data_IF_704334006475
#
_entry.id   IF_704334006475
#
_cell.length_a   1.000
_cell.length_b   1.000
_cell.length_c   1.000
_cell.angle_alpha   90.00
_cell.angle_beta   90.00
_cell.angle_gamma   90.00
#
_symmetry.space_group_name_H-M   'P 1'
#
loop_
_entity.id
_entity.type
_entity.pdbx_description
1 polymer ?
#
# COMPACT_ATOMS: atom_id res chain seq x y z
N UNK A 1 -53.87 -51.68 32.30
CA UNK A 1 -52.83 -50.64 32.91
C UNK A 1 -52.26 -50.77 31.28
N UNK A 2 -51.57 -50.97 30.05
CA UNK A 2 -50.70 -51.01 29.01
C UNK A 2 -51.24 -49.85 28.20
N UNK A 3 -52.72 -48.80 28.80
CA UNK A 3 -52.87 -48.13 27.31
C UNK A 3 -52.28 -46.39 27.77
N UNK A 4 -51.93 -46.41 28.94
CA UNK A 4 -51.33 -44.92 29.86
C UNK A 4 -50.17 -44.70 29.56
N UNK A 5 -49.67 -46.29 29.66
CA UNK A 5 -47.57 -45.18 29.49
C UNK A 5 -47.48 -45.45 28.15
N UNK A 6 -48.33 -45.87 26.67
CA UNK A 6 -48.00 -45.70 25.30
C UNK A 6 -48.23 -44.03 25.34
N UNK A 7 -49.11 -43.56 25.95
CA UNK A 7 -49.45 -41.89 26.07
C UNK A 7 -48.69 -40.84 26.72
N UNK A 8 -47.80 -41.31 27.65
CA UNK A 8 -46.39 -40.98 28.13
C UNK A 8 -45.39 -41.18 27.34
N UNK A 9 -45.15 -41.48 26.78
CA UNK A 9 -44.04 -42.74 26.17
C UNK A 9 -44.14 -41.73 24.96
N UNK A 10 -45.29 -41.37 24.06
CA UNK A 10 -44.94 -40.67 22.63
C UNK A 10 -45.58 -38.91 23.39
N UNK A 11 -45.82 -38.44 24.41
CA UNK A 11 -45.97 -37.50 24.95
C UNK A 11 -43.70 -37.00 25.08
N UNK A 12 -43.66 -37.81 26.00
CA UNK A 12 -41.79 -38.07 26.05
C UNK A 12 -41.17 -37.64 24.50
N UNK A 13 -41.23 -38.60 23.58
CA UNK A 13 -40.91 -38.31 22.27
C UNK A 13 -40.90 -37.12 21.42
N UNK A 14 -42.34 -36.77 21.86
CA UNK A 14 -42.57 -35.19 21.14
C UNK A 14 -42.12 -34.08 22.32
N UNK A 15 -41.70 -33.87 22.89
CA UNK A 15 -41.09 -33.23 23.78
C UNK A 15 -39.52 -33.04 23.78
N UNK A 16 -38.69 -34.51 23.37
CA UNK A 16 -37.61 -34.55 22.70
C UNK A 16 -37.33 -35.10 20.98
N UNK A 17 -38.40 -34.59 20.43
CA UNK A 17 -38.42 -34.38 19.11
C UNK A 17 -38.51 -33.10 18.59
N UNK A 18 -38.76 -31.96 19.64
CA UNK A 18 -38.85 -30.24 19.39
C UNK A 18 -37.70 -29.88 20.11
N UNK A 19 -36.40 -30.58 20.41
CA UNK A 19 -35.45 -29.83 20.79
C UNK A 19 -33.90 -29.93 19.79
N UNK A 20 -34.73 -29.82 18.27
CA UNK A 20 -33.47 -30.45 17.54
C UNK A 20 -34.07 -29.69 15.98
N UNK A 21 -34.07 -28.53 15.28
CA UNK A 21 -34.02 -28.26 14.41
C UNK A 21 -32.98 -26.85 14.05
N UNK A 22 -32.58 -26.54 13.22
CA UNK A 22 -31.32 -25.55 13.04
C UNK A 22 -32.12 -24.58 11.85
N UNK A 23 -32.88 -24.26 11.95
CA UNK A 23 -33.77 -23.54 11.20
C UNK A 23 -35.14 -23.22 11.60
N UNK A 24 -35.46 -22.25 12.71
CA UNK A 24 -36.32 -20.89 12.43
C UNK A 24 -35.93 -20.10 13.40
N UNK A 25 -35.22 -19.06 13.13
CA UNK A 25 -35.21 -17.57 13.81
C UNK A 25 -36.24 -16.89 13.31
N UNK A 26 -37.77 -16.47 13.87
CA UNK A 26 -38.61 -15.87 13.14
C UNK A 26 -38.24 -14.42 13.61
N UNK A 27 -38.04 -13.40 12.45
CA UNK A 27 -38.39 -12.36 12.32
C UNK A 27 -38.92 -11.24 13.70
N UNK A 28 -37.88 -10.19 14.08
CA UNK A 28 -37.82 -9.19 14.74
C UNK A 28 -38.02 -8.21 13.60
N UNK A 29 -39.01 -7.76 13.74
CA UNK A 29 -39.02 -6.00 12.53
C UNK A 29 -38.19 -5.24 13.47
N UNK A 30 -37.26 -5.04 12.64
CA UNK A 30 -36.61 -3.61 12.29
C UNK A 30 -36.91 -2.52 11.53
N UNK A 31 -37.13 -0.71 12.06
CA UNK A 31 -37.76 -0.37 11.00
C UNK A 31 -37.07 0.10 9.84
N UNK A 32 -38.10 -0.09 8.20
CA UNK A 32 -37.60 -0.16 7.05
C UNK A 32 -36.54 0.73 6.77
N UNK A 33 -35.36 0.88 6.31
CA UNK A 33 -34.18 1.34 6.12
C UNK A 33 -34.91 1.81 4.00
N UNK A 34 -35.28 2.64 4.44
CA UNK A 34 -35.57 2.91 2.70
C UNK A 34 -34.11 2.79 1.98
N UNK A 35 -34.33 3.15 0.03
CA UNK A 35 -32.70 2.77 -0.28
C UNK A 35 -32.32 4.49 -0.36
N UNK A 36 -31.68 4.36 1.29
CA UNK A 36 -30.07 5.40 1.19
C UNK A 36 -29.62 5.50 -0.14
N UNK A 37 -29.27 6.57 -0.92
CA UNK A 37 -28.95 6.70 -1.85
C UNK A 37 -27.66 6.46 -1.61
N UNK A 38 -26.75 5.37 -2.05
CA UNK A 38 -25.15 5.21 -1.10
C UNK A 38 -24.75 6.17 -1.93
N UNK A 39 -24.44 7.45 -1.42
CA UNK A 39 -23.48 8.45 -1.83
C UNK A 39 -22.35 8.07 -2.60
N UNK A 40 -22.45 7.91 -3.64
CA UNK A 40 -21.20 7.16 -5.13
C UNK A 40 -20.00 9.01 -4.82
N UNK A 41 -19.23 8.39 -3.93
CA UNK A 41 -17.93 9.47 -3.84
C UNK A 41 -17.32 9.66 -5.30
N UNK A 42 -17.44 9.02 -6.12
CA UNK A 42 -17.41 9.57 -7.57
C UNK A 42 -17.90 11.01 -7.91
N UNK A 43 -18.66 11.15 -7.76
CA UNK A 43 -19.65 12.99 -7.77
C UNK A 43 -19.17 13.88 -7.35
N UNK A 44 -18.44 13.66 -6.50
CA UNK A 44 -17.34 14.44 -5.75
C UNK A 44 -16.22 15.03 -6.55
N UNK A 45 -15.73 14.09 -6.90
CA UNK A 45 -14.51 14.03 -8.01
C UNK A 45 -14.96 14.57 -9.03
N UNK A 46 -15.65 14.23 -10.08
CA UNK A 46 -16.46 14.52 -11.10
C UNK A 46 -16.96 16.59 -11.06
N UNK A 47 -17.13 17.18 -9.77
CA UNK A 47 -17.08 18.41 -9.48
C UNK A 47 -15.99 19.15 -9.57
N UNK A 48 -15.11 18.42 -9.13
CA UNK A 48 -13.52 18.92 -8.59
C UNK A 48 -12.86 18.73 -9.67
N UNK A 49 -13.46 17.59 -10.83
CA UNK A 49 -12.58 17.84 -12.23
C UNK A 49 -13.52 18.81 -12.98
N UNK A 50 -14.59 19.35 -12.84
CA UNK A 50 -15.25 20.34 -13.67
C UNK A 50 -14.91 21.46 -13.10
N UNK A 51 -14.41 21.88 -12.28
CA UNK A 51 -14.33 23.11 -11.09
C UNK A 51 -12.52 23.28 -12.25
N UNK A 52 -11.26 22.27 -11.70
CA UNK A 52 -10.59 22.03 -12.30
C UNK A 52 -10.65 22.80 -13.97
N UNK A 53 -10.97 22.02 -14.60
CA UNK A 53 -11.28 22.25 -16.10
C UNK A 53 -11.72 23.85 -15.70
N UNK A 54 -12.51 24.50 -15.54
CA UNK A 54 -13.36 25.58 -15.46
C UNK A 54 -12.59 26.71 -14.96
N UNK A 55 -11.20 26.23 -13.98
CA UNK A 55 -10.23 26.96 -13.72
C UNK A 55 -8.74 27.17 -14.68
N UNK A 56 -8.97 26.26 -15.61
CA UNK A 56 -7.79 26.00 -16.30
C UNK A 56 -8.69 26.72 -17.78
N UNK A 57 -9.62 26.65 -18.22
CA UNK A 57 -10.73 27.36 -19.26
C UNK A 57 -10.58 29.10 -19.20
N UNK A 58 -10.55 29.33 -17.58
CA UNK A 58 -10.65 30.28 -17.18
C UNK A 58 -9.81 31.47 -17.16
N UNK A 59 -8.67 30.55 -16.15
CA UNK A 59 -7.55 30.95 -16.00
C UNK A 59 -6.38 31.25 -17.36
N UNK A 60 -7.01 30.43 -18.39
CA UNK A 60 -6.20 30.56 -19.57
C UNK A 60 -7.01 31.79 -21.22
N UNK A 61 -7.59 32.60 -19.82
CA UNK A 61 -8.61 33.71 -20.98
C UNK A 61 -7.54 34.79 -20.32
N UNK A 62 -6.90 34.90 -19.48
CA UNK A 62 -6.20 35.94 -18.83
C UNK A 62 -5.42 36.85 -20.60
N UNK A 63 -5.69 38.40 -20.21
CA UNK A 63 -4.85 39.22 -21.83
C UNK A 63 -3.71 38.68 -22.04
N UNK A 64 -3.43 37.67 -23.21
CA UNK A 64 -2.07 37.86 -23.97
C UNK A 64 -1.39 38.79 -23.93
N UNK A 65 -0.46 39.79 -23.57
CA UNK A 65 0.13 40.43 -23.57
C UNK A 65 1.02 40.42 -24.62
N UNK A 66 1.64 41.15 -25.73
CA UNK A 66 2.43 41.25 -27.01
C UNK A 66 3.77 41.58 -26.10
N UNK A 67 4.71 41.02 -26.61
CA UNK A 67 6.26 41.06 -26.47
C UNK A 67 6.83 42.37 -27.31
N UNK A 68 7.45 43.69 -26.95
CA UNK A 68 8.10 44.27 -27.03
C UNK A 68 9.65 44.57 -27.20
N UNK A 69 10.45 45.87 -27.10
CA UNK A 69 11.47 46.30 -26.45
C UNK A 69 11.34 47.39 -26.26
N UNK A 70 12.57 48.20 -25.06
CA UNK A 70 12.75 49.50 -24.60
C UNK A 70 12.39 50.70 -25.96
N UNK A 71 13.05 50.22 -26.81
CA UNK A 71 13.18 51.57 -28.27
C UNK A 71 11.70 51.60 -28.13
N UNK A 72 10.83 50.85 -28.60
CA UNK A 72 9.13 50.88 -28.98
C UNK A 72 8.78 51.09 -28.11
N UNK A 73 9.13 50.82 -26.65
CA UNK A 73 7.96 51.24 -25.58
C UNK A 73 8.79 53.10 -25.19
N UNK A 74 9.90 53.30 -25.34
CA UNK A 74 9.99 54.66 -25.41
C UNK A 74 9.12 55.40 -26.75
N UNK A 75 9.15 55.06 -28.04
CA UNK A 75 8.30 55.74 -28.87
C UNK A 75 7.17 55.61 -28.89
N UNK A 76 6.35 54.73 -27.87
CA UNK A 76 4.90 54.54 -27.38
C UNK A 76 4.84 55.99 -26.77
N UNK A 77 5.74 56.73 -25.36
CA UNK A 77 5.79 57.07 -24.42
C UNK A 77 5.55 58.87 -25.03
N UNK A 78 6.34 58.91 -26.21
CA UNK A 78 6.89 60.08 -26.95
C UNK A 78 5.62 60.18 -27.65
N UNK A 79 4.46 59.48 -28.16
CA UNK A 79 3.48 59.04 -28.90
C UNK A 79 2.29 59.78 -27.80
N UNK A 80 2.33 59.25 -26.88
CA UNK A 80 1.46 59.72 -25.27
C UNK A 80 0.67 58.63 -25.65
N UNK A 81 0.94 57.45 -25.83
CA UNK A 81 0.19 56.03 -25.65
C UNK A 81 -0.11 55.29 -24.90
N UNK A 82 0.98 55.54 -23.58
CA UNK A 82 1.02 54.62 -22.59
C UNK A 82 0.29 55.79 -21.17
N UNK A 83 -0.23 54.89 -20.36
CA UNK A 83 -1.22 55.35 -19.72
C UNK A 83 -0.42 54.83 -18.09
N UNK A 84 0.07 53.76 -18.57
CA UNK A 84 1.31 53.23 -17.00
C UNK A 84 1.95 52.38 -17.47
N UNK A 85 2.58 51.88 -16.63
CA UNK A 85 3.87 50.96 -16.39
C UNK A 85 3.70 49.79 -15.02
N UNK A 86 3.79 48.82 -15.06
CA UNK A 86 3.87 47.85 -13.83
C UNK A 86 5.35 47.03 -14.06
N UNK A 87 6.33 47.16 -12.94
CA UNK A 87 7.47 46.58 -13.55
C UNK A 87 7.17 45.50 -12.05
N UNK A 88 6.81 44.28 -13.03
CA UNK A 88 6.70 42.58 -12.07
C UNK A 88 7.72 41.88 -11.80
N UNK A 89 7.79 41.72 -10.38
CA UNK A 89 9.20 40.38 -9.88
C UNK A 89 10.63 41.38 -10.21
N UNK A 90 10.71 42.62 -10.36
CA UNK A 90 12.16 43.41 -10.68
C UNK A 90 12.76 43.45 -12.29
N UNK A 91 11.70 42.88 -13.16
CA UNK A 91 12.78 42.42 -14.40
C UNK A 91 11.49 42.20 -15.60
N UNK A 92 10.28 42.50 -15.04
CA UNK A 92 9.11 42.11 -16.26
C UNK A 92 8.43 43.53 -16.36
N UNK A 93 8.70 43.96 -17.27
CA UNK A 93 7.60 45.46 -17.64
C UNK A 93 6.96 45.30 -18.24
N UNK A 94 5.81 45.69 -17.90
CA UNK A 94 4.48 45.67 -18.44
C UNK A 94 3.67 47.17 -18.65
N UNK A 95 3.31 47.63 -19.54
CA UNK A 95 2.68 48.70 -20.51
C UNK A 95 1.36 48.29 -20.77
N UNK A 96 0.90 49.25 -20.15
CA UNK A 96 -0.99 50.14 -20.01
C UNK A 96 -1.31 50.92 -21.35
N UNK A 97 -1.77 50.69 -22.29
CA UNK A 97 -1.89 51.86 -23.15
C UNK A 97 -3.08 52.74 -22.63
N UNK A 98 -3.32 53.93 -23.33
CA UNK A 98 -4.67 54.89 -22.94
C UNK A 98 -5.83 54.30 -23.49
N UNK A 99 -6.98 54.47 -22.99
CA UNK A 99 -8.41 54.28 -23.39
C UNK A 99 -8.49 54.48 -24.93
N UNK A 100 -7.44 55.50 -25.33
CA UNK A 100 -8.14 56.73 -26.08
C UNK A 100 -6.96 55.87 -27.19
N UNK A 101 -5.86 55.77 -27.26
CA UNK A 101 -5.16 55.06 -28.26
C UNK A 101 -5.34 53.39 -29.08
N UNK A 102 -6.10 52.94 -27.51
CA UNK A 102 -6.43 51.68 -28.14
C UNK A 102 -7.83 51.66 -28.81
N UNK A 103 -8.63 53.01 -28.76
CA UNK A 103 -9.99 52.60 -29.79
C UNK A 103 -9.34 53.54 -31.24
N UNK A 104 -8.78 54.37 -31.52
CA UNK A 104 -8.28 55.50 -32.43
C UNK A 104 -7.55 55.39 -33.06
N UNK A 105 -6.28 54.11 -32.91
CA UNK A 105 -4.70 53.62 -33.32
C UNK A 105 -5.43 52.52 -34.30
N UNK A 106 -5.32 52.49 -35.29
CA UNK A 106 -5.34 50.87 -36.24
C UNK A 106 -4.40 49.90 -35.86
N UNK A 107 -2.86 50.16 -35.32
CA UNK A 107 -2.04 49.90 -35.13
C UNK A 107 -2.29 49.01 -33.50
N UNK A 108 -3.05 49.21 -32.66
CA UNK A 108 -4.17 48.29 -31.36
C UNK A 108 -5.00 47.92 -32.15
N UNK A 109 -5.71 47.86 -32.67
CA UNK A 109 -6.90 46.83 -33.37
C UNK A 109 -6.77 45.14 -32.64
N UNK A 110 -5.99 44.92 -32.82
CA UNK A 110 -5.47 43.25 -32.11
C UNK A 110 -5.48 43.42 -30.73
N UNK A 111 -5.03 44.61 -30.13
CA UNK A 111 -4.80 44.21 -28.47
C UNK A 111 -6.25 44.57 -28.36
N UNK A 112 -6.99 45.54 -28.96
CA UNK A 112 -8.65 45.82 -28.69
C UNK A 112 -9.50 44.96 -28.74
N UNK A 113 -9.35 44.35 -29.65
CA UNK A 113 -10.34 43.10 -29.64
C UNK A 113 -10.05 41.62 -28.67
N UNK A 114 -9.02 41.75 -28.53
CA UNK A 114 -9.00 41.33 -26.79
C UNK A 114 -9.59 40.83 -25.61
N UNK A 115 -10.30 41.80 -25.82
CA UNK A 115 -11.17 42.03 -24.67
C UNK A 115 -12.11 41.10 -24.87
N UNK A 116 -12.53 40.56 -22.69
CA UNK A 116 -13.91 39.58 -22.64
C UNK A 116 -14.86 40.29 -23.01
N UNK A 117 -15.98 39.82 -23.40
CA UNK A 117 -17.39 40.06 -24.20
C UNK A 117 -17.54 41.72 -24.84
N UNK A 118 -16.45 41.81 -25.56
CA UNK A 118 -16.49 42.70 -26.52
C UNK A 118 -16.04 44.25 -26.23
N UNK A 119 -15.53 44.31 -24.36
CA UNK A 119 -15.24 45.44 -23.95
C UNK A 119 -13.77 45.78 -24.67
N UNK A 120 -13.06 47.09 -23.86
CA UNK A 120 -11.94 47.43 -24.23
C UNK A 120 -10.69 46.34 -23.21
N UNK A 121 -10.11 45.63 -23.99
CA UNK A 121 -8.78 44.87 -23.73
C UNK A 121 -8.19 45.70 -22.33
N UNK A 122 -8.24 45.04 -21.13
CA UNK A 122 -7.70 46.41 -19.80
C UNK A 122 -6.11 46.08 -19.60
N UNK A 123 -5.43 45.22 -20.46
CA UNK A 123 -4.26 45.01 -20.40
C UNK A 123 -3.53 43.94 -19.61
N UNK A 124 -2.40 43.93 -19.08
CA UNK A 124 -1.80 44.56 -19.91
C UNK A 124 -1.47 44.08 -21.24
N UNK A 125 -0.82 45.24 -22.07
CA UNK A 125 -1.02 45.09 -23.52
C UNK A 125 0.25 44.87 -24.06
N UNK A 126 1.63 45.33 -24.17
CA UNK A 126 2.74 44.97 -23.82
C UNK A 126 3.57 44.47 -23.22
N UNK A 127 4.14 44.09 -23.48
CA UNK A 127 5.74 43.62 -21.93
C UNK A 127 6.99 43.08 -22.38
N UNK A 128 8.48 43.52 -21.85
CA UNK A 128 9.43 43.55 -21.94
C UNK A 128 10.15 43.15 -21.09
N UNK A 129 11.32 42.33 -20.83
CA UNK A 129 11.79 41.70 -19.75
C UNK A 129 13.20 42.93 -19.57
N UNK A 130 13.70 43.34 -18.67
CA UNK A 130 14.63 44.21 -18.37
C UNK A 130 15.01 44.93 -16.65
N UNK A 131 15.92 44.37 -16.24
CA UNK A 131 16.36 44.63 -14.78
C UNK A 131 16.04 45.86 -14.40
N UNK A 132 15.05 46.12 -13.25
CA UNK A 132 14.80 47.39 -12.67
C UNK A 132 15.52 48.82 -12.56
N UNK A 133 16.22 48.20 -12.62
CA UNK A 133 17.26 49.20 -11.96
C UNK A 133 17.69 50.00 -13.67
N UNK A 134 17.93 48.89 -14.86
CA UNK A 134 18.79 49.82 -16.19
C UNK A 134 17.46 49.90 -16.39
N UNK A 135 15.83 49.53 -16.45
CA UNK A 135 15.04 50.11 -16.82
C UNK A 135 14.59 51.54 -16.55
N UNK A 136 15.06 51.86 -14.70
CA UNK A 136 14.81 53.40 -14.31
C UNK A 136 16.13 54.36 -14.92
N UNK A 137 17.12 53.83 -14.98
CA UNK A 137 18.32 54.63 -15.29
C UNK A 137 18.11 55.23 -17.26
N UNK A 138 17.91 54.00 -17.63
CA UNK A 138 17.82 54.03 -19.29
C UNK A 138 16.31 54.98 -19.43
N UNK A 139 14.94 54.83 -18.06
CA UNK A 139 13.87 55.69 -18.39
C UNK A 139 14.32 57.40 -18.03
N UNK A 140 15.54 57.58 -17.08
CA UNK A 140 16.01 58.77 -16.74
C UNK A 140 16.78 59.23 -18.27
N UNK A 141 17.61 58.43 -18.22
CA UNK A 141 17.54 58.92 -19.79
C UNK A 141 17.09 59.56 -21.35
N UNK A 142 16.28 58.71 -20.87
CA UNK A 142 15.36 59.32 -21.94
C UNK A 142 14.77 60.50 -21.71
N UNK A 143 13.95 60.64 -20.44
CA UNK A 143 13.93 62.15 -19.92
C UNK A 143 14.53 63.20 -19.95
N UNK A 144 15.78 63.22 -19.79
CA UNK A 144 17.32 63.60 -19.46
C UNK A 144 17.37 64.18 -21.20
N UNK A 145 17.16 63.62 -22.11
CA UNK A 145 17.68 63.33 -23.08
C UNK A 145 15.91 64.50 -24.29
N UNK A 146 15.10 64.17 -23.94
CA UNK A 146 13.78 64.64 -24.29
C UNK A 146 12.88 65.86 -23.05
N UNK A 147 13.52 66.59 -22.86
CA UNK A 147 13.30 67.94 -22.07
C UNK A 147 11.79 68.17 -22.56
N UNK A 148 11.00 67.79 -23.64
CA UNK A 148 9.88 68.36 -23.95
C UNK A 148 8.47 67.00 -23.45
N UNK A 149 9.06 66.13 -22.79
CA UNK A 149 8.12 65.40 -21.99
C UNK A 149 7.90 65.18 -20.77
N UNK A 150 7.07 65.38 -20.27
CA UNK A 150 6.70 65.35 -18.65
C UNK A 150 7.23 64.41 -17.96
N UNK A 151 7.92 63.87 -17.28
CA UNK A 151 8.44 62.57 -16.42
C UNK A 151 7.05 62.30 -15.78
N UNK A 152 6.22 63.16 -14.87
CA UNK A 152 5.10 62.20 -14.55
C UNK A 152 3.81 62.23 -15.13
N UNK A 153 3.71 62.09 -16.26
CA UNK A 153 2.81 61.69 -17.66
C UNK A 153 2.49 60.06 -17.67
N UNK A 154 3.75 59.05 -17.00
CA UNK A 154 3.62 57.67 -17.00
C UNK A 154 3.54 57.41 -15.59
N UNK A 155 2.68 56.98 -15.31
CA UNK A 155 3.05 56.34 -13.85
C UNK A 155 3.42 54.70 -13.74
N UNK A 156 4.77 54.64 -13.05
CA UNK A 156 5.44 53.73 -12.74
C UNK A 156 5.25 52.90 -11.50
N UNK A 157 4.78 51.78 -11.27
CA UNK A 157 4.44 51.08 -9.68
C UNK A 157 5.32 49.55 -10.34
N UNK A 158 6.25 49.41 -8.87
CA UNK A 158 6.42 48.27 -9.01
C UNK A 158 5.90 47.30 -7.60
N UNK A 159 5.50 45.91 -8.34
CA UNK A 159 4.72 44.93 -7.89
C UNK A 159 5.47 43.20 -7.91
N UNK A 160 5.34 42.64 -6.58
CA UNK A 160 6.29 41.58 -6.77
C UNK A 160 4.60 40.40 -6.85
N UNK A 161 5.00 39.71 -7.77
CA UNK A 161 3.74 38.63 -7.87
C UNK A 161 4.66 36.96 -7.91
N UNK A 162 3.87 36.70 -6.68
CA UNK A 162 4.11 35.32 -6.44
C UNK A 162 3.67 34.35 -7.27
N UNK A 163 4.62 33.45 -7.73
CA UNK A 163 3.53 32.16 -8.80
C UNK A 163 3.47 31.38 -7.87
N UNK A 164 1.93 30.98 -7.45
CA UNK A 164 1.19 30.56 -6.22
C UNK A 164 0.74 29.13 -7.11
N UNK A 165 0.70 29.06 -8.20
CA UNK A 165 0.61 28.13 -9.25
C UNK A 165 2.31 27.42 -9.75
N UNK A 166 3.06 27.82 -10.15
CA UNK A 166 4.06 27.39 -10.23
C UNK A 166 4.47 26.18 -8.89
N UNK A 167 4.43 26.81 -7.57
CA UNK A 167 4.59 26.53 -5.83
C UNK A 167 3.77 25.35 -5.90
N UNK A 168 2.78 25.69 -6.24
CA UNK A 168 1.68 24.74 -5.98
C UNK A 168 1.63 23.18 -6.15
N UNK A 169 2.18 23.38 -7.84
CA UNK A 169 2.71 21.91 -8.89
C UNK A 169 3.98 21.88 -8.30
N UNK A 170 4.82 22.46 -8.44
CA UNK A 170 6.47 21.74 -7.35
C UNK A 170 6.26 21.19 -6.09
N UNK A 171 5.52 21.61 -5.03
CA UNK A 171 5.26 20.71 -4.09
C UNK A 171 4.40 19.55 -3.93
N UNK A 172 3.22 19.49 -4.92
CA UNK A 172 2.49 18.60 -5.52
C UNK A 172 2.70 17.60 -6.19
N UNK A 173 3.98 17.81 -7.09
CA UNK A 173 4.73 16.73 -8.15
C UNK A 173 4.88 15.54 -6.94
N UNK A 174 5.99 15.52 -5.79
CA UNK A 174 6.68 14.62 -5.50
C UNK A 174 5.59 13.53 -4.79
N UNK A 175 4.37 14.41 -4.50
CA UNK A 175 3.16 13.48 -3.52
C UNK A 175 2.36 13.01 -4.54
N UNK A 176 1.96 13.43 -5.78
CA UNK A 176 1.11 12.80 -6.85
C UNK A 176 2.38 11.56 -7.55
N UNK A 177 3.54 11.42 -7.99
CA UNK A 177 4.41 10.54 -7.81
C UNK A 177 4.84 9.21 -6.94
N UNK A 178 4.59 9.90 -6.33
CA UNK A 178 4.41 8.82 -4.95
C UNK A 178 3.07 7.99 -5.09
N UNK A 179 1.96 8.53 -5.01
CA UNK A 179 0.87 8.22 -5.08
C UNK A 179 0.70 7.08 -6.58
N UNK A 180 1.09 8.06 -7.49
CA UNK A 180 1.27 6.97 -8.76
C UNK A 180 2.14 5.70 -8.82
N UNK A 181 3.53 5.67 -8.13
CA UNK A 181 3.95 5.19 -8.27
C UNK A 181 3.38 3.74 -6.97
N UNK A 182 3.11 4.11 -6.02
CA UNK A 182 2.07 3.13 -5.11
C UNK A 182 0.39 2.40 -5.63
N UNK A 183 0.29 3.19 -6.63
CA UNK A 183 -0.82 2.40 -7.20
C UNK A 183 -0.40 1.52 -8.37
N UNK A 184 0.92 1.86 -9.43
CA UNK A 184 1.46 0.80 -9.65
C UNK A 184 1.82 -0.40 -9.12
N UNK A 185 2.34 -0.13 -7.99
CA UNK A 185 2.84 -1.40 -7.16
C UNK A 185 1.71 -2.63 -6.81
N UNK A 186 0.66 -1.40 -6.39
CA UNK A 186 -0.56 -2.30 -5.93
C UNK A 186 -1.39 -3.13 -7.39
N UNK A 187 -1.70 -2.04 -8.17
CA UNK A 187 -2.04 -2.89 -9.15
C UNK A 187 -1.11 -4.05 -9.72
N UNK A 188 0.46 -3.64 -9.65
CA UNK A 188 0.85 -5.08 -10.19
C UNK A 188 1.32 -5.86 -9.38
N UNK A 189 1.11 -5.99 -7.97
CA UNK A 189 0.96 -6.78 -6.80
C UNK A 189 -0.85 -7.95 -6.83
N UNK A 190 -1.73 -6.86 -7.40
CA UNK A 190 -3.18 -7.56 -7.46
C UNK A 190 -3.50 -8.01 -8.23
N UNK A 191 -2.18 -7.94 -9.86
CA UNK A 191 -2.64 -8.64 -11.01
C UNK A 191 -2.16 -9.82 -11.34
N UNK A 192 -1.55 -10.36 -10.17
CA UNK A 192 -1.05 -11.51 -10.21
C UNK A 192 -0.78 -11.97 -9.33
N UNK A 193 -1.42 -12.93 -8.86
CA UNK A 193 -2.13 -14.08 -7.87
C UNK A 193 -1.08 -14.79 -6.37
N UNK A 194 0.04 -14.10 -6.77
CA UNK A 194 1.29 -14.45 -5.86
C UNK A 194 1.94 -13.16 -5.62
N UNK A 195 1.43 -12.11 -5.37
CA UNK A 195 2.44 -10.81 -5.29
C UNK A 195 2.88 -11.24 -3.36
N UNK A 196 4.25 -10.68 -2.98
CA UNK A 196 4.45 -10.78 -1.76
C UNK A 196 3.57 -10.20 -0.92
N UNK A 197 2.83 -9.17 -0.41
CA UNK A 197 1.91 -9.09 0.29
C UNK A 197 0.96 -10.12 0.99
N UNK A 198 0.57 -11.06 0.09
CA UNK A 198 0.28 -11.89 0.78
C UNK A 198 0.91 -13.43 1.43
N UNK A 199 2.02 -13.17 1.39
CA UNK A 199 2.98 -14.08 2.42
C UNK A 199 3.26 -13.02 3.24
N UNK A 200 3.04 -11.79 3.75
CA UNK A 200 3.16 -11.09 4.94
C UNK A 200 1.83 -11.25 5.95
N UNK A 201 0.92 -11.76 5.41
CA UNK A 201 -0.07 -11.88 6.52
C UNK A 201 -0.17 -13.41 6.81
N UNK A 202 0.42 -13.86 5.63
CA UNK A 202 0.94 -15.19 6.47
C UNK A 202 2.14 -16.16 7.43
N UNK A 203 2.47 -14.61 7.70
CA UNK A 203 3.46 -14.93 8.73
C UNK A 203 3.53 -15.68 9.79
N UNK A 204 2.48 -16.11 10.56
CA UNK A 204 1.61 -16.81 11.75
C UNK A 204 1.59 -18.28 11.16
N UNK A 205 1.32 -18.72 9.91
CA UNK A 205 0.73 -20.31 9.65
C UNK A 205 2.06 -20.96 9.45
N UNK A 206 2.09 -21.85 10.13
CA UNK A 206 3.39 -23.01 9.97
C UNK A 206 3.69 -23.26 8.47
N UNK A 207 4.79 -23.19 8.02
CA UNK A 207 5.56 -23.76 6.83
C UNK A 207 5.82 -25.01 6.69
N UNK A 208 5.19 -25.67 7.72
CA UNK A 208 5.77 -26.87 8.06
C UNK A 208 5.20 -27.69 6.83
N UNK A 209 5.83 -28.60 5.98
CA UNK A 209 6.08 -29.45 4.65
C UNK A 209 4.84 -30.29 5.52
N UNK A 210 3.50 -30.00 4.95
CA UNK A 210 2.39 -31.58 5.41
C UNK A 210 2.52 -32.35 4.52
N UNK A 211 3.31 -33.51 4.72
CA UNK A 211 3.71 -34.47 4.52
C UNK A 211 2.50 -35.29 5.15
N UNK A 212 1.26 -35.26 3.88
CA UNK A 212 -0.33 -35.68 4.07
C UNK A 212 0.00 -37.31 4.19
N UNK A 213 -1.10 -38.25 5.13
CA UNK A 213 -0.98 -39.35 4.31
C UNK A 213 -0.62 -39.95 3.34
N UNK A 214 -0.84 -39.30 2.16
CA UNK A 214 -0.22 -39.94 0.77
C UNK A 214 1.22 -39.68 0.35
N UNK A 215 1.66 -39.11 1.32
CA UNK A 215 3.16 -39.10 0.87
C UNK A 215 3.53 -40.28 1.82
N UNK A 216 3.70 -41.31 1.16
CA UNK A 216 4.78 -42.62 2.46
C UNK A 216 6.11 -41.91 2.46
N UNK A 217 6.47 -41.81 3.85
CA UNK A 217 7.85 -41.83 3.82
C UNK A 217 8.38 -43.15 3.25
N UNK A 218 9.20 -43.23 2.18
CA UNK A 218 9.45 -44.22 1.24
C UNK A 218 10.35 -45.17 2.08
N UNK A 219 11.30 -44.23 3.02
CA UNK A 219 12.58 -45.15 3.18
C UNK A 219 12.16 -45.64 4.43
N UNK A 220 12.64 -46.76 4.45
CA UNK A 220 12.50 -47.94 5.08
C UNK A 220 14.09 -48.37 6.18
N UNK A 221 14.59 -49.17 7.24
CA UNK A 221 15.23 -49.85 7.62
C UNK A 221 16.19 -50.06 6.76
N UNK A 222 16.02 -51.23 5.36
CA UNK A 222 16.52 -51.72 4.55
C UNK A 222 17.33 -49.94 4.11
N UNK A 223 16.81 -48.90 3.67
CA UNK A 223 17.34 -48.03 3.23
C UNK A 223 18.66 -47.87 3.79
N UNK A 224 18.40 -47.65 5.56
CA UNK A 224 19.71 -47.20 6.26
C UNK A 224 20.81 -48.10 5.98
N UNK A 225 22.15 -48.26 5.77
CA UNK A 225 23.36 -49.00 6.09
C UNK A 225 23.84 -49.40 7.52
N UNK A 226 24.29 -49.80 7.95
CA UNK A 226 25.02 -50.28 9.23
C UNK A 226 24.02 -49.83 10.53
N UNK A 227 25.02 -49.21 11.40
CA UNK A 227 23.86 -48.83 12.86
C UNK A 227 23.23 -49.92 13.38
N UNK A 228 23.33 -50.92 13.27
CA UNK A 228 22.78 -52.11 14.21
C UNK A 228 22.22 -51.63 15.50
N UNK A 229 23.16 -51.61 16.54
CA UNK A 229 22.75 -51.25 17.61
C UNK A 229 21.88 -50.12 17.99
N UNK A 230 21.89 -48.74 17.57
CA UNK A 230 20.99 -47.63 16.97
C UNK A 230 19.32 -47.93 16.58
N UNK A 231 19.50 -48.91 15.33
CA UNK A 231 18.52 -50.10 15.19
C UNK A 231 17.38 -50.67 15.84
N UNK A 232 18.28 -51.51 16.57
CA UNK A 232 17.80 -52.08 17.45
C UNK A 232 16.91 -51.53 19.05
N UNK A 233 17.31 -50.48 19.48
CA UNK A 233 16.91 -49.39 20.29
C UNK A 233 16.14 -48.79 19.62
N UNK A 234 16.03 -47.93 18.32
CA UNK A 234 14.76 -47.64 17.63
C UNK A 234 13.46 -48.42 17.42
N UNK A 235 13.76 -50.13 16.80
CA UNK A 235 12.66 -50.71 16.98
C UNK A 235 11.87 -50.99 17.53
N UNK A 236 12.28 -50.97 19.60
CA UNK A 236 11.38 -51.01 20.45
C UNK A 236 10.60 -49.11 20.03
N UNK A 237 11.10 -48.37 19.74
CA UNK A 237 9.82 -47.15 19.18
C UNK A 237 8.73 -47.68 18.18
N UNK A 238 9.54 -48.29 17.21
CA UNK A 238 8.48 -49.13 16.18
C UNK A 238 7.27 -49.51 16.40
N UNK A 239 7.71 -50.74 17.43
CA UNK A 239 6.68 -51.73 17.66
C UNK A 239 5.64 -51.26 18.58
N UNK A 240 6.24 -49.77 19.08
CA UNK A 240 5.08 -48.97 20.11
C UNK A 240 4.21 -48.27 19.68
N UNK A 241 4.71 -47.76 18.38
CA UNK A 241 3.43 -47.37 17.06
C UNK A 241 3.07 -48.04 16.32
N UNK A 242 3.27 -49.10 16.33
CA UNK A 242 2.38 -50.11 15.23
C UNK A 242 1.08 -50.42 16.71
N UNK A 243 1.93 -50.88 17.63
CA UNK A 243 0.40 -51.31 18.95
C UNK A 243 0.71 -50.67 20.16
N UNK A 244 0.49 -49.40 20.11
CA UNK A 244 0.51 -48.82 21.37
C UNK A 244 -0.95 -49.38 22.87
N UNK A 245 -1.48 -49.63 22.42
CA UNK A 245 -2.81 -50.63 23.32
C UNK A 245 -2.12 -51.78 24.07
N UNK A 246 -1.43 -52.88 23.34
CA UNK A 246 -0.58 -53.86 23.79
C UNK A 246 0.33 -53.55 24.87
N UNK A 247 1.68 -52.35 24.97
CA UNK A 247 2.39 -51.93 25.95
C UNK A 247 1.88 -50.95 26.59
N UNK A 248 0.46 -50.07 26.61
CA UNK A 248 -0.14 -49.44 27.37
C UNK A 248 -0.57 -50.47 28.75
N UNK A 249 -1.44 -51.48 28.07
CA UNK A 249 -1.87 -52.31 29.09
C UNK A 249 -1.24 -53.52 29.75
N UNK A 250 -0.27 -53.43 29.58
CA UNK A 250 1.22 -53.78 30.38
C UNK A 250 1.74 -53.48 31.50
N UNK A 251 1.32 -51.79 30.94
CA UNK A 251 2.26 -50.89 32.06
C UNK A 251 3.41 -50.09 31.64
N UNK A 252 3.97 -49.89 30.27
CA UNK A 252 5.03 -49.40 30.04
C UNK A 252 3.99 -48.03 29.16
N UNK A 253 5.30 -47.29 29.80
CA UNK A 253 5.26 -45.98 29.33
C UNK A 253 5.91 -45.38 28.32
N UNK A 254 4.86 -45.05 27.16
CA UNK A 254 5.71 -44.82 25.62
C UNK A 254 6.95 -43.66 25.73
N UNK A 255 7.84 -43.83 25.43
CA UNK A 255 8.81 -42.63 25.69
C UNK A 255 8.31 -41.19 24.60
N UNK A 256 8.40 -40.70 25.00
CA UNK A 256 7.93 -38.84 24.96
C UNK A 256 8.95 -38.36 23.95
N UNK A 257 9.63 -38.88 23.79
CA UNK A 257 11.19 -38.95 22.80
C UNK A 257 12.51 -39.56 22.73
N UNK A 258 13.35 -39.38 21.76
CA UNK A 258 14.64 -39.60 21.26
C UNK A 258 15.33 -38.65 20.75
N UNK A 259 16.82 -38.85 21.67
CA UNK A 259 17.69 -37.62 20.79
C UNK A 259 19.19 -38.38 20.27
N UNK A 260 18.89 -38.07 19.10
CA UNK A 260 20.09 -39.10 18.33
C UNK A 260 21.51 -38.25 17.93
N UNK A 261 22.13 -38.57 18.44
CA UNK A 261 23.46 -37.91 18.64
C UNK A 261 24.70 -38.36 17.49
N UNK A 262 25.57 -37.60 17.29
CA UNK A 262 26.85 -38.08 16.36
C UNK A 262 26.97 -36.65 15.32
N UNK A 263 28.39 -36.94 14.74
CA UNK A 263 28.64 -36.00 13.56
C UNK A 263 27.22 -35.87 12.16
N UNK A 264 28.06 -34.38 12.16
CA UNK A 264 26.96 -34.40 10.63
C UNK A 264 27.71 -35.45 10.00
N UNK A 265 25.94 -36.07 8.89
CA UNK A 265 25.75 -37.13 8.04
C UNK A 265 26.40 -38.36 8.37
N UNK A 266 25.96 -38.73 9.58
CA UNK A 266 25.91 -39.81 10.23
C UNK A 266 24.47 -40.57 9.87
N UNK A 267 23.77 -40.31 9.22
CA UNK A 267 22.62 -40.29 8.87
C UNK A 267 21.20 -40.23 9.77
N UNK A 268 21.71 -39.70 10.77
CA UNK A 268 20.16 -38.96 11.78
C UNK A 268 18.72 -38.67 11.51
N UNK A 269 19.00 -37.86 10.26
CA UNK A 269 17.89 -37.39 9.85
C UNK A 269 17.04 -38.62 8.75
N UNK A 270 17.95 -39.54 7.86
CA UNK A 270 17.60 -41.04 7.51
C UNK A 270 17.15 -41.86 8.25
N UNK A 271 18.07 -41.99 9.27
CA UNK A 271 17.39 -42.89 10.23
C UNK A 271 15.92 -42.89 10.75
N UNK A 272 15.63 -41.27 11.29
CA UNK A 272 14.44 -40.60 11.78
C UNK A 272 13.10 -41.12 10.80
N UNK A 273 13.68 -40.92 9.61
CA UNK A 273 12.67 -41.14 8.55
C UNK A 273 12.11 -42.81 8.22
N UNK A 274 13.05 -43.42 8.48
CA UNK A 274 13.06 -44.87 8.59
C UNK A 274 12.67 -45.31 9.97
N UNK A 275 12.36 -45.10 10.88
CA UNK A 275 11.31 -45.32 12.39
C UNK A 275 9.74 -44.93 11.55
N UNK A 276 9.59 -43.76 10.78
CA UNK A 276 8.22 -43.29 10.45
C UNK A 276 7.89 -44.16 9.45
N UNK A 277 8.42 -44.37 8.62
CA UNK A 277 8.42 -45.54 7.70
C UNK A 277 7.75 -46.82 7.99
N UNK A 278 8.87 -47.79 8.94
CA UNK A 278 8.67 -48.53 9.29
C UNK A 278 7.12 -48.72 10.38
N UNK A 279 6.81 -47.61 11.24
CA UNK A 279 5.99 -47.59 11.59
C UNK A 279 4.61 -47.32 11.37
N UNK A 280 4.91 -46.91 9.74
CA UNK A 280 3.64 -46.42 8.52
C UNK A 280 2.84 -45.24 9.27
N UNK A 281 3.40 -44.19 9.78
CA UNK A 281 3.14 -43.06 10.48
C UNK A 281 3.06 -42.03 10.18
N UNK A 282 2.49 -40.55 10.00
CA UNK A 282 2.53 -39.44 9.46
C UNK A 282 4.05 -38.79 10.62
N UNK A 283 4.98 -38.37 9.34
CA UNK A 283 5.54 -37.86 9.58
C UNK A 283 6.46 -36.42 9.67
N UNK A 284 6.30 -35.21 10.59
CA UNK A 284 6.34 -33.77 10.83
C UNK A 284 7.82 -34.11 10.85
N UNK A 285 8.46 -32.96 10.36
CA UNK A 285 9.49 -32.35 10.39
C UNK A 285 9.58 -30.91 10.40
N UNK A 286 10.72 -30.01 11.63
CA UNK A 286 10.69 -29.02 11.47
C UNK A 286 12.36 -28.82 11.91
N UNK A 287 13.20 -27.66 11.68
CA UNK A 287 14.30 -27.58 11.96
C UNK A 287 14.51 -26.43 13.21
N UNK A 288 15.61 -26.40 13.84
CA UNK A 288 15.73 -26.30 14.92
C UNK A 288 15.99 -24.43 14.52
N UNK A 289 16.63 -24.38 14.02
CA UNK A 289 16.69 -22.62 13.02
C UNK A 289 15.51 -22.26 12.41
N UNK A 290 14.70 -22.60 12.35
CA UNK A 290 13.51 -21.90 12.58
C UNK A 290 12.65 -21.11 13.46
N UNK A 291 13.46 -21.34 14.40
CA UNK A 291 12.64 -20.78 16.15
C UNK A 291 13.35 -19.33 15.96
N UNK A 292 14.93 -19.49 15.35
CA UNK A 292 15.44 -18.11 15.58
C UNK A 292 14.98 -16.94 14.58
N UNK A 293 14.04 -16.38 14.88
CA UNK A 293 13.74 -15.77 13.54
C UNK A 293 13.78 -14.23 14.59
N UNK A 294 13.86 -13.00 12.90
CA UNK A 294 13.61 -11.64 13.94
C UNK A 294 12.21 -11.11 14.38
N UNK A 295 11.57 -11.82 14.49
CA UNK A 295 9.95 -11.34 15.43
C UNK A 295 9.63 -12.50 16.35
N UNK A 296 9.75 -11.78 17.56
CA UNK A 296 9.01 -12.62 18.62
C UNK A 296 8.11 -13.11 18.71
N UNK A 297 7.93 -14.54 19.50
CA UNK A 297 6.62 -15.04 19.37
C UNK A 297 6.34 -16.00 18.13
N UNK A 298 6.91 -15.36 17.28
CA UNK A 298 6.52 -16.37 15.79
C UNK A 298 6.69 -17.96 15.90
N UNK A 299 8.15 -17.54 15.94
CA UNK A 299 8.62 -19.38 16.56
C UNK A 299 7.49 -20.20 17.24
N UNK A 300 7.37 -19.77 18.51
CA UNK A 300 6.74 -20.38 19.16
C UNK A 300 4.97 -20.78 19.25
N UNK A 301 5.20 -19.97 18.31
CA UNK A 301 3.46 -20.34 17.53
C UNK A 301 3.61 -21.48 16.87
N UNK A 302 4.21 -21.42 15.72
CA UNK A 302 5.13 -22.47 15.33
C UNK A 302 5.03 -24.04 15.45
N UNK A 303 6.04 -24.02 16.84
CA UNK A 303 6.01 -25.10 17.61
C UNK A 303 4.54 -25.76 18.09
N UNK A 304 3.26 -24.84 18.52
CA UNK A 304 2.39 -24.88 19.11
C UNK A 304 0.93 -25.52 17.91
N UNK A 305 0.99 -24.83 16.82
CA UNK A 305 0.70 -25.12 16.02
C UNK A 305 1.10 -26.81 15.21
N UNK A 306 2.46 -26.84 15.12
CA UNK A 306 3.20 -28.40 15.04
C UNK A 306 2.32 -29.29 15.23
N UNK A 307 2.38 -28.81 17.27
CA UNK A 307 2.12 -29.94 18.13
C UNK A 307 0.23 -30.26 17.69
N UNK A 308 0.14 -29.15 17.82
CA UNK A 308 -1.55 -29.70 17.25
C UNK A 308 -1.89 -30.61 16.49
N UNK A 309 -1.14 -30.07 14.90
CA UNK A 309 -1.62 -31.00 13.72
C UNK A 309 -0.76 -32.56 14.19
N UNK A 310 0.15 -32.52 15.17
CA UNK A 310 0.73 -33.93 14.91
C UNK A 310 -0.57 -34.73 16.19
N UNK A 311 -0.82 -34.19 16.96
CA UNK A 311 -1.98 -34.83 18.18
C UNK A 311 -3.48 -34.99 17.25
N UNK A 312 -3.49 -34.27 16.10
CA UNK A 312 -5.04 -34.71 15.28
C UNK A 312 -4.71 -35.63 14.38
N UNK A 313 -3.34 -35.62 14.11
CA UNK A 313 -2.78 -37.52 13.30
C UNK A 313 -1.98 -38.11 13.97
N UNK A 314 -2.71 -38.82 15.60
CA UNK A 314 -1.95 -39.04 16.09
C UNK A 314 -1.94 -40.72 15.85
N UNK A 315 -1.46 -41.63 15.56
CA UNK A 315 -0.07 -42.01 16.16
C UNK A 315 0.77 -41.37 15.08
N UNK A 316 1.97 -40.29 15.26
CA UNK A 316 2.56 -39.66 14.45
C UNK A 316 4.20 -39.14 15.03
N UNK A 317 5.06 -39.10 14.17
CA UNK A 317 6.34 -38.86 14.75
C UNK A 317 6.77 -37.39 14.09
N UNK A 318 7.22 -36.26 15.92
CA UNK A 318 7.77 -35.30 15.06
C UNK A 318 9.37 -35.27 15.25
N UNK A 319 10.01 -34.95 14.23
CA UNK A 319 11.19 -34.71 14.19
C UNK A 319 11.92 -33.32 14.18
N UNK A 320 12.89 -32.72 14.82
CA UNK A 320 12.88 -31.50 15.35
C UNK A 320 14.62 -31.76 15.06
N UNK A 321 14.88 -31.32 13.77
CA UNK A 321 16.47 -31.26 13.27
C UNK A 321 17.27 -29.85 14.02
N UNK A 322 18.74 -29.93 14.29
CA UNK A 322 19.12 -29.08 15.02
C UNK A 322 18.82 -28.45 16.30
N UNK A 323 18.50 -29.17 17.43
CA UNK A 323 17.48 -28.87 18.59
C UNK A 323 18.55 -28.00 19.59
N UNK A 324 19.77 -28.22 18.93
CA UNK A 324 20.97 -27.38 19.83
C UNK A 324 20.78 -25.39 19.20
N UNK A 325 20.22 -25.88 18.42
CA UNK A 325 19.52 -24.02 18.45
C UNK A 325 19.25 -23.72 19.19
N UNK A 326 18.25 -24.26 19.72
CA UNK A 326 16.91 -24.15 20.76
C UNK A 326 16.89 -24.22 21.96
N UNK A 327 18.00 -25.15 22.30
CA UNK A 327 18.88 -25.85 23.34
C UNK A 327 19.07 -25.26 24.43
N UNK A 328 19.68 -24.19 24.10
CA UNK A 328 20.90 -23.60 24.82
C UNK A 328 20.60 -23.01 26.31
N UNK A 329 21.32 -23.13 27.37
CA UNK A 329 21.26 -23.41 28.32
C UNK A 329 20.78 -21.69 29.23
N UNK A 330 19.58 -20.61 29.44
CA UNK A 330 19.55 -19.45 29.98
C UNK A 330 20.09 -19.27 30.67
N UNK A 331 21.28 -17.78 30.32
CA UNK A 331 21.83 -17.14 31.50
C UNK A 331 23.44 -17.67 31.75
N UNK A 332 24.37 -18.22 30.69
CA UNK A 332 25.84 -18.67 30.95
C UNK A 332 26.36 -17.23 29.89
N UNK A 333 25.73 -16.41 30.23
CA UNK A 333 26.56 -14.93 29.72
C UNK A 333 26.85 -14.13 31.45
N UNK A 334 28.03 -14.38 31.56
CA UNK A 334 28.63 -13.56 32.91
C UNK A 334 30.24 -13.27 32.31
#
# INVERSE_FOLDING_TARGET
MVKQDKNQLNKLKEQFSKGNNPNNGGGGKKPGNGPGRKFNFYWIYAIIFLIFIAIQVFGSMGATTENTNFQEFTSMVKDGDVEKVVVINEKDVQIYLTPKALKNKAEYKDLRDRGFGGGLNPGPHYAFEMPQEIFHENLNEFYKKNTSIDPDKVIVTYKTQKDYWGDIIAWTFPFILMIAIWIFIMRRMSAGGSGAGAQIFNIGKSKAQLFDKNTNVKVTFKDVAGLEGAKEEVQEIVSFLRDPDKYTSLGGKIPKGALLVGPPGTGKTLLAKAVAGEAKVPFFSLSGSDFVEMFVGVGASRVRDLFKQAKEKSPAIIFIDEIDAIGRARGKNT
#
